data_IF_021965718714
#
_entry.id   IF_021965718714
#
_cell.length_a   1.000
_cell.length_b   1.000
_cell.length_c   1.000
_cell.angle_alpha   90.00
_cell.angle_beta   90.00
_cell.angle_gamma   90.00
#
_symmetry.space_group_name_H-M   'P 1'
#
loop_
_entity.id
_entity.type
_entity.pdbx_description
1 polymer ?
#
# COMPACT_ATOMS: atom_id res chain seq x y z
N UNK A 1 27.31 12.19 2.05
CA UNK A 1 27.34 11.84 3.25
C UNK A 1 26.91 10.65 3.30
N UNK A 2 27.40 9.92 4.38
CA UNK A 2 26.76 8.75 4.63
C UNK A 2 25.76 8.83 5.85
N UNK A 3 24.75 8.03 5.47
CA UNK A 3 22.89 8.24 5.73
C UNK A 3 23.49 7.36 7.15
N UNK A 4 24.44 7.15 7.82
CA UNK A 4 24.49 6.36 9.32
C UNK A 4 24.48 7.22 10.12
N UNK A 5 25.14 8.25 10.32
CA UNK A 5 25.09 9.63 11.13
C UNK A 5 24.28 10.60 11.19
N UNK A 6 23.15 10.71 10.73
CA UNK A 6 21.74 10.83 10.87
C UNK A 6 20.65 10.74 11.81
N UNK A 7 20.69 11.62 12.62
CA UNK A 7 20.17 11.17 14.44
C UNK A 7 18.50 11.45 13.93
N UNK A 8 18.28 12.54 13.43
CA UNK A 8 17.08 13.11 12.84
C UNK A 8 16.34 13.80 14.05
N UNK A 9 17.40 14.76 15.07
CA UNK A 9 16.66 15.48 15.91
C UNK A 9 16.06 16.83 15.74
N UNK A 10 16.77 17.31 14.44
CA UNK A 10 16.59 18.73 14.44
C UNK A 10 15.71 18.89 12.92
N UNK A 11 15.08 19.82 12.49
CA UNK A 11 14.58 20.03 11.38
C UNK A 11 15.96 20.64 10.13
N UNK A 12 16.96 20.67 10.53
CA UNK A 12 17.99 21.07 10.19
C UNK A 12 18.74 19.78 9.83
N UNK A 13 19.21 18.80 10.49
CA UNK A 13 19.43 17.70 10.13
C UNK A 13 18.10 16.82 8.81
N UNK A 14 16.75 16.81 8.93
CA UNK A 14 15.80 16.95 8.41
C UNK A 14 15.96 17.31 6.91
N UNK A 15 16.47 18.59 6.53
CA UNK A 15 17.20 19.09 5.54
C UNK A 15 17.89 18.84 4.77
N UNK A 16 18.99 18.54 5.08
CA UNK A 16 20.84 17.91 5.11
C UNK A 16 20.33 16.63 4.53
N UNK A 17 19.81 15.52 5.22
CA UNK A 17 18.69 14.54 4.36
C UNK A 17 18.26 14.78 3.20
N UNK A 18 17.52 15.62 2.95
CA UNK A 18 16.61 15.98 1.81
C UNK A 18 17.91 16.45 0.69
N UNK A 19 18.66 17.62 1.17
CA UNK A 19 19.42 18.09 0.35
C UNK A 19 20.41 16.27 -0.64
N UNK A 20 20.73 15.38 0.59
CA UNK A 20 21.67 14.59 0.30
C UNK A 20 20.51 13.80 -0.97
N UNK A 21 19.10 13.71 -0.54
CA UNK A 21 18.31 13.20 -1.78
C UNK A 21 18.51 13.41 -2.88
N UNK A 22 18.36 14.92 -3.25
CA UNK A 22 18.41 15.63 -4.33
C UNK A 22 19.43 15.25 -4.87
N UNK A 23 20.55 15.15 -3.96
CA UNK A 23 22.15 14.73 -4.64
C UNK A 23 22.54 13.54 -5.64
N UNK A 24 21.47 12.48 -5.42
CA UNK A 24 21.31 10.86 -5.69
C UNK A 24 20.09 11.10 -6.72
N UNK A 25 19.39 11.66 -6.94
CA UNK A 25 18.14 11.31 -7.91
C UNK A 25 18.55 11.20 -9.26
N UNK A 26 17.73 10.24 -9.68
CA UNK A 26 17.41 9.49 -11.02
C UNK A 26 16.50 10.81 -11.58
N UNK A 27 16.90 11.64 -12.62
CA UNK A 27 15.67 12.17 -13.56
C UNK A 27 15.00 11.61 -14.04
N UNK A 28 15.39 11.11 -15.07
CA UNK A 28 14.67 10.20 -15.82
C UNK A 28 13.50 8.87 -15.11
N UNK A 29 13.78 8.50 -14.12
CA UNK A 29 13.14 7.76 -13.08
C UNK A 29 11.75 8.63 -12.51
N UNK A 30 12.06 9.71 -11.74
CA UNK A 30 11.34 11.33 -11.80
C UNK A 30 10.40 11.30 -12.91
N UNK A 31 10.24 11.83 -13.92
CA UNK A 31 9.79 11.91 -15.21
C UNK A 31 8.98 10.83 -15.35
N UNK A 32 9.32 9.36 -15.74
CA UNK A 32 8.60 8.47 -15.68
C UNK A 32 7.57 8.54 -14.80
N UNK A 33 7.70 8.06 -12.94
CA UNK A 33 6.88 8.54 -11.72
C UNK A 33 5.85 9.49 -12.25
N UNK A 34 6.20 10.34 -12.78
CA UNK A 34 5.27 11.99 -12.36
C UNK A 34 4.08 11.20 -13.01
N UNK A 35 4.59 10.96 -14.33
CA UNK A 35 3.16 10.64 -15.29
C UNK A 35 2.56 9.39 -15.00
N UNK A 36 2.96 8.39 -14.27
CA UNK A 36 2.22 7.05 -13.96
C UNK A 36 1.92 6.99 -12.25
N UNK A 37 2.05 7.86 -11.54
CA UNK A 37 1.93 8.09 -9.76
C UNK A 37 0.60 9.69 -9.81
N UNK A 38 -0.72 9.11 -10.52
CA UNK A 38 -1.74 9.77 -10.33
C UNK A 38 -2.80 9.16 -9.69
N UNK A 39 -3.69 10.32 -8.74
CA UNK A 39 -3.16 11.51 -8.69
C UNK A 39 -1.99 11.70 -7.77
N UNK A 40 -1.33 12.72 -7.36
CA UNK A 40 -0.20 12.66 -6.28
C UNK A 40 -0.19 14.80 -6.24
N UNK A 41 -0.38 15.07 -4.51
CA UNK A 41 -0.43 16.21 -4.15
C UNK A 41 0.74 16.61 -3.56
N UNK A 42 2.06 15.68 -3.76
CA UNK A 42 3.18 15.97 -3.80
C UNK A 42 4.45 16.00 -4.55
N UNK A 43 5.66 16.35 -4.77
CA UNK A 43 6.40 16.51 -5.76
C UNK A 43 7.20 14.81 -5.51
N UNK A 44 7.61 14.42 -6.45
CA UNK A 44 8.58 13.77 -6.88
C UNK A 44 10.29 14.15 -7.23
N UNK A 45 10.85 13.05 -6.14
CA UNK A 45 12.15 13.72 -6.40
C UNK A 45 12.74 12.46 -7.43
N UNK A 46 13.01 11.61 -7.60
CA UNK A 46 13.05 10.72 -8.05
C UNK A 46 14.20 9.15 -7.74
N UNK A 47 14.07 9.20 -6.13
CA UNK A 47 14.67 8.11 -6.01
C UNK A 47 14.41 6.54 -6.23
N UNK A 48 15.10 6.02 -6.43
CA UNK A 48 14.37 4.54 -7.11
C UNK A 48 14.03 3.69 -5.41
N UNK A 49 13.16 2.93 -5.77
CA UNK A 49 12.61 1.97 -4.16
C UNK A 49 13.50 1.11 -3.53
N UNK A 50 14.50 0.54 -4.23
CA UNK A 50 15.34 0.04 -3.49
C UNK A 50 16.45 0.48 -2.65
N UNK A 51 16.81 1.71 -3.10
CA UNK A 51 17.80 2.88 -2.91
C UNK A 51 16.78 3.38 -1.35
N UNK A 52 15.56 3.93 -1.50
CA UNK A 52 15.00 4.02 -0.53
C UNK A 52 14.56 2.82 1.08
N UNK A 53 14.40 1.95 0.09
CA UNK A 53 14.68 0.58 1.07
C UNK A 53 15.76 0.53 1.68
N UNK A 54 16.60 0.72 1.05
CA UNK A 54 18.00 0.28 1.92
C UNK A 54 18.36 1.77 2.85
N UNK A 55 17.71 2.88 2.99
CA UNK A 55 18.03 3.79 3.68
C UNK A 55 16.70 3.83 4.92
N UNK A 56 15.61 3.57 4.71
CA UNK A 56 14.84 3.04 5.22
C UNK A 56 15.20 2.07 6.55
N UNK A 57 16.18 0.73 6.07
CA UNK A 57 16.53 -0.46 7.08
C UNK A 57 17.96 0.51 7.78
N UNK A 58 18.87 1.57 7.03
CA UNK A 58 19.75 2.19 8.14
C UNK A 58 19.32 2.89 9.06
N UNK A 59 18.15 4.10 8.79
CA UNK A 59 17.62 4.78 9.99
C UNK A 59 16.58 4.32 10.75
N UNK A 60 16.08 2.65 10.40
CA UNK A 60 15.54 2.00 11.17
C UNK A 60 16.53 1.11 12.44
N UNK A 61 17.92 0.95 11.76
CA UNK A 61 18.86 0.94 13.12
C UNK A 61 19.05 1.55 13.74
N UNK A 62 19.09 2.84 13.47
CA UNK A 62 19.78 4.04 14.03
C UNK A 62 18.69 5.04 14.84
N UNK A 63 18.35 5.37 14.11
CA UNK A 63 17.44 6.60 14.39
C UNK A 63 15.74 6.77 13.90
N UNK A 64 14.96 5.29 14.02
CA UNK A 64 13.69 4.93 13.51
C UNK A 64 12.99 6.37 14.26
N UNK A 65 13.11 6.38 15.54
CA UNK A 65 11.80 6.59 16.24
C UNK A 65 11.98 8.34 16.18
N UNK A 66 13.39 8.98 16.54
CA UNK A 66 13.72 10.02 16.25
C UNK A 66 12.98 10.87 14.33
N UNK A 67 13.41 9.92 13.46
CA UNK A 67 12.56 10.15 12.15
C UNK A 67 10.97 10.74 12.49
N UNK A 68 10.32 9.57 12.44
CA UNK A 68 8.98 8.97 12.42
C UNK A 68 8.43 10.41 13.79
N UNK A 69 9.19 10.55 14.84
CA UNK A 69 8.33 12.06 15.69
C UNK A 69 8.79 13.30 14.51
N UNK A 70 9.72 13.23 14.10
CA UNK A 70 10.35 14.63 13.14
C UNK A 70 9.02 15.10 11.85
N UNK A 71 9.13 13.38 11.35
CA UNK A 71 8.20 13.66 9.99
C UNK A 71 6.90 14.22 10.73
N UNK A 72 5.95 13.39 11.07
CA UNK A 72 4.79 13.52 12.00
C UNK A 72 4.58 15.49 12.57
N UNK A 73 5.75 15.78 13.08
CA UNK A 73 5.52 17.00 13.34
C UNK A 73 5.87 18.28 12.08
N UNK A 74 6.68 17.52 11.25
CA UNK A 74 6.94 18.83 9.99
C UNK A 74 5.92 18.53 8.83
N UNK A 75 5.15 17.24 9.15
CA UNK A 75 3.94 16.97 8.26
C UNK A 75 2.72 18.27 9.09
N UNK A 76 2.65 18.18 9.96
CA UNK A 76 1.56 18.64 10.71
C UNK A 76 1.86 20.37 10.33
N UNK A 77 3.44 20.81 10.37
CA UNK A 77 3.68 22.56 9.72
C UNK A 77 3.21 22.25 8.50
N UNK A 78 3.03 21.72 7.78
CA UNK A 78 3.15 21.50 6.35
C UNK A 78 4.33 21.76 5.65
N UNK A 79 5.51 20.94 6.05
CA UNK A 79 6.77 21.39 5.65
C UNK A 79 7.23 20.02 5.00
N UNK A 80 6.36 18.84 4.65
CA UNK A 80 6.75 17.69 3.76
C UNK A 80 6.18 17.85 2.80
N UNK A 81 6.80 17.50 1.77
CA UNK A 81 6.31 17.83 0.27
C UNK A 81 6.59 16.81 -0.85
N UNK A 82 7.26 16.05 -0.46
CA UNK A 82 7.87 14.98 -1.37
C UNK A 82 7.46 13.22 -1.20
N UNK A 83 6.54 12.78 -2.12
CA UNK A 83 6.83 11.38 -2.28
C UNK A 83 7.54 10.68 -1.66
N UNK A 84 8.94 10.42 -1.63
CA UNK A 84 10.30 10.04 -1.04
C UNK A 84 9.61 10.26 0.55
N UNK A 85 9.28 11.19 1.01
CA UNK A 85 9.54 11.12 2.53
C UNK A 85 8.40 10.97 2.87
N UNK A 86 7.22 10.24 2.44
CA UNK A 86 5.55 9.49 2.54
C UNK A 86 6.38 8.43 2.47
N UNK A 87 6.64 7.67 1.45
CA UNK A 87 6.99 6.25 1.31
C UNK A 87 8.68 5.86 2.22
N UNK A 88 9.41 6.78 2.98
CA UNK A 88 10.02 6.49 4.20
C UNK A 88 9.73 6.43 5.11
N UNK A 89 8.88 7.05 5.35
CA UNK A 89 7.93 6.74 7.02
C UNK A 89 7.32 5.36 6.80
N UNK A 90 6.62 5.06 5.59
CA UNK A 90 5.75 3.79 5.57
C UNK A 90 6.76 2.27 5.83
N UNK A 91 8.03 3.07 5.16
CA UNK A 91 8.90 1.84 4.92
C UNK A 91 9.35 1.51 6.37
N UNK A 92 9.95 2.73 7.39
CA UNK A 92 10.24 2.61 8.58
C UNK A 92 9.11 2.18 9.74
N UNK A 93 7.97 2.59 9.60
CA UNK A 93 7.30 1.60 10.14
C UNK A 93 7.32 0.10 9.99
N UNK A 94 7.69 -0.22 9.04
CA UNK A 94 8.05 -2.21 8.43
C UNK A 94 9.23 -2.41 9.54
N UNK A 95 10.11 -1.67 9.11
CA UNK A 95 11.86 -1.84 9.95
C UNK A 95 12.00 -1.91 11.32
N UNK A 96 11.06 -0.83 11.81
CA UNK A 96 11.42 0.09 12.93
C UNK A 96 11.20 -1.65 14.15
N UNK A 97 11.90 -1.56 15.19
CA UNK A 97 11.83 -2.40 15.97
C UNK A 97 11.13 -1.73 17.18
N UNK A 98 9.42 -1.60 16.92
CA UNK A 98 8.73 -0.62 18.05
C UNK A 98 7.31 -1.74 18.14
N UNK A 99 6.87 -1.80 19.43
CA UNK A 99 5.68 -2.44 19.71
C UNK A 99 4.52 -2.25 18.58
N UNK A 100 3.77 -3.45 19.14
CA UNK A 100 2.61 -3.92 18.37
C UNK A 100 1.60 -2.76 18.25
N UNK A 101 1.05 -2.01 19.25
CA UNK A 101 0.50 -0.80 19.56
C UNK A 101 0.95 0.21 18.71
N UNK A 102 2.16 0.41 19.01
CA UNK A 102 2.66 2.13 19.06
C UNK A 102 2.93 1.80 16.97
N UNK A 103 3.20 0.91 16.81
CA UNK A 103 2.79 0.31 15.17
C UNK A 103 1.48 0.83 14.48
N UNK A 104 1.04 0.28 15.49
CA UNK A 104 -0.77 0.46 14.71
C UNK A 104 -1.21 1.90 14.79
N UNK A 105 -0.96 3.14 15.63
CA UNK A 105 -0.56 4.07 15.77
C UNK A 105 -0.14 5.31 14.28
N UNK A 106 1.48 4.50 14.25
CA UNK A 106 2.34 5.26 12.97
C UNK A 106 1.24 4.68 11.82
N UNK A 107 0.53 3.49 12.13
CA UNK A 107 0.02 3.01 10.54
C UNK A 107 -1.28 4.44 10.27
N UNK A 108 -1.82 4.67 11.68
CA UNK A 108 -3.20 5.12 11.24
C UNK A 108 -2.69 6.90 10.93
N UNK A 109 -1.44 6.92 11.45
CA UNK A 109 -0.83 8.40 11.05
C UNK A 109 -0.70 8.36 9.43
N UNK A 110 0.12 7.41 8.95
CA UNK A 110 -0.08 7.18 7.51
C UNK A 110 -0.62 6.91 6.66
N UNK A 111 -2.14 6.15 7.09
CA UNK A 111 -3.10 6.26 5.86
C UNK A 111 -3.75 7.63 6.28
N UNK A 112 -3.59 8.56 7.07
CA UNK A 112 -3.86 9.94 6.79
C UNK A 112 -3.08 10.94 5.50
N UNK A 113 -2.04 10.40 5.62
CA UNK A 113 -1.18 11.19 4.90
C UNK A 113 -1.00 10.34 3.26
N UNK A 114 -1.57 9.15 3.35
CA UNK A 114 -1.70 8.68 1.78
C UNK A 114 -2.85 9.52 0.47
N UNK A 115 -1.88 10.13 -0.51
CA UNK A 115 -2.65 10.41 -1.52
C UNK A 115 -2.71 10.04 -2.71
N UNK A 116 -1.68 9.01 -3.20
CA UNK A 116 -1.60 7.96 -4.03
C UNK A 116 -1.58 6.47 -4.03
N UNK A 117 -1.84 5.87 -5.21
CA UNK A 117 -1.89 4.49 -4.64
C UNK A 117 -0.29 3.74 -4.77
N UNK A 118 0.97 4.72 -5.24
CA UNK A 118 2.27 4.35 -4.84
C UNK A 118 2.80 4.18 -3.58
N UNK A 119 2.30 5.46 -2.75
CA UNK A 119 2.33 5.38 -1.46
C UNK A 119 1.60 4.57 -0.27
N UNK A 120 0.26 3.94 -1.26
CA UNK A 120 -0.32 3.30 -0.34
C UNK A 120 0.28 1.69 -0.62
N UNK A 121 0.87 1.33 -1.99
CA UNK A 121 0.89 0.04 -2.10
C UNK A 121 2.59 -0.52 -2.01
N UNK A 122 3.26 0.51 -1.35
CA UNK A 122 4.57 0.42 -1.77
C UNK A 122 4.94 -0.30 -0.43
N UNK A 123 4.56 -0.16 1.12
CA UNK A 123 4.87 -0.61 1.95
C UNK A 123 4.18 -2.00 2.30
N UNK A 124 3.39 -2.48 1.60
CA UNK A 124 3.24 -4.37 2.12
C UNK A 124 4.26 -5.28 1.83
N UNK A 125 5.18 -5.06 1.36
CA UNK A 125 6.54 -6.14 0.87
C UNK A 125 7.54 -5.60 2.28
N UNK A 126 6.83 -4.40 3.59
CA UNK A 126 7.84 -3.84 4.67
C UNK A 126 7.15 -4.81 5.84
N UNK A 127 5.94 -4.75 5.73
CA UNK A 127 4.73 -5.17 6.58
C UNK A 127 5.20 -6.77 7.32
N UNK A 128 6.19 -7.00 6.86
CA UNK A 128 6.59 -8.48 7.31
C UNK A 128 6.20 -8.83 9.29
N UNK A 129 5.64 -7.84 9.90
CA UNK A 129 5.39 -7.85 11.33
C UNK A 129 4.05 -8.46 11.42
N UNK A 130 3.29 -8.57 10.28
CA UNK A 130 2.12 -8.99 10.17
C UNK A 130 1.96 -10.72 9.95
N UNK A 131 3.41 -10.87 9.79
CA UNK A 131 2.90 -12.56 9.69
C UNK A 131 3.43 -13.04 11.46
N UNK A 132 3.76 -11.95 12.21
CA UNK A 132 4.02 -12.77 13.85
C UNK A 132 2.12 -11.83 14.35
N UNK A 133 1.89 -11.29 13.86
CA UNK A 133 0.82 -10.44 14.71
C UNK A 133 -0.67 -10.56 13.83
N UNK A 134 -0.85 -11.62 12.89
CA UNK A 134 -1.73 -11.80 11.87
C UNK A 134 -3.35 -11.81 11.95
N UNK A 135 -3.93 -12.12 13.52
CA UNK A 135 -4.79 -12.00 13.98
C UNK A 135 -4.87 -10.97 14.32
N UNK A 136 -4.52 -9.99 15.08
CA UNK A 136 -4.08 -8.78 15.85
C UNK A 136 -4.49 -7.70 14.69
N UNK A 137 -3.87 -7.76 13.55
CA UNK A 137 -3.66 -6.77 12.95
C UNK A 137 -5.07 -7.23 11.46
N UNK A 138 -5.92 -8.29 11.77
CA UNK A 138 -6.62 -8.71 10.32
C UNK A 138 -7.90 -7.82 11.68
N UNK A 139 -8.25 -8.00 13.17
CA UNK A 139 -9.01 -7.62 13.98
C UNK A 139 -8.88 -5.96 13.29
N UNK A 140 -8.00 -5.10 13.36
CA UNK A 140 -7.03 -3.76 13.08
C UNK A 140 -7.91 -3.32 11.91
N UNK A 141 -7.38 -4.13 10.90
CA UNK A 141 -7.57 -3.84 9.75
C UNK A 141 -9.83 -3.90 9.90
N UNK A 142 -10.10 -4.89 10.01
CA UNK A 142 -11.85 -5.39 10.12
C UNK A 142 -12.51 -4.30 11.05
N UNK A 143 -11.81 -3.74 11.85
CA UNK A 143 -12.21 -2.58 12.88
C UNK A 143 -12.60 -1.17 12.00
N UNK A 144 -11.87 -1.35 10.74
CA UNK A 144 -12.05 0.00 10.33
C UNK A 144 -13.25 0.07 8.57
N UNK A 145 -13.39 -1.51 8.31
CA UNK A 145 -14.16 -1.63 7.06
C UNK A 145 -15.50 -0.38 6.95
N UNK A 146 -15.71 0.59 8.35
CA UNK A 146 -16.53 1.45 7.95
C UNK A 146 -15.93 2.61 7.47
N UNK A 147 -15.18 2.83 7.33
CA UNK A 147 -13.75 3.80 6.79
C UNK A 147 -14.76 4.56 5.22
N UNK A 148 -14.90 5.89 5.81
CA UNK A 148 -15.04 6.51 4.11
C UNK A 148 -13.84 7.30 2.93
N UNK A 149 -12.60 7.40 3.93
CA UNK A 149 -11.71 7.68 3.39
C UNK A 149 -10.84 6.35 1.99
N UNK A 150 -10.93 7.16 0.83
CA UNK A 150 -10.53 6.45 -0.17
C UNK A 150 -9.02 5.38 -0.10
N UNK A 151 -8.18 6.22 0.79
CA UNK A 151 -6.96 5.55 0.69
C UNK A 151 -7.17 4.55 1.68
N UNK A 152 -7.91 5.11 2.74
CA UNK A 152 -7.75 4.25 4.25
C UNK A 152 -8.61 2.43 3.64
N UNK A 153 -9.45 2.55 2.79
CA UNK A 153 -10.49 1.67 2.03
C UNK A 153 -9.51 0.95 1.15
N UNK A 154 -8.34 1.71 0.20
CA UNK A 154 -7.06 1.16 -0.56
C UNK A 154 -6.20 0.35 0.15
N UNK A 155 -6.32 0.89 1.28
CA UNK A 155 -5.03 0.06 2.11
C UNK A 155 -5.76 -0.95 2.69
N UNK A 156 -6.81 -1.27 3.30
CA UNK A 156 -7.60 -2.59 3.22
C UNK A 156 -7.36 -3.51 2.46
N UNK A 157 -7.59 -2.93 1.31
CA UNK A 157 -7.56 -4.15 0.42
C UNK A 157 -6.49 -4.85 0.10
N UNK A 158 -5.43 -3.42 -0.11
CA UNK A 158 -3.73 -3.99 -0.41
C UNK A 158 -3.46 -4.64 0.84
N UNK A 159 -4.02 -4.48 2.01
CA UNK A 159 -3.08 -5.31 3.08
C UNK A 159 -3.54 -6.98 3.11
N UNK A 160 -4.82 -6.88 2.98
CA UNK A 160 -5.52 -8.62 2.34
C UNK A 160 -5.29 -8.73 1.30
N UNK A 161 -4.49 -8.32 0.50
CA UNK A 161 -4.07 -8.89 -0.98
C UNK A 161 -2.52 -9.19 -0.78
N UNK A 162 -1.92 -8.74 0.15
CA UNK A 162 -0.75 -8.96 0.79
C UNK A 162 -0.38 -10.41 1.95
N UNK A 163 -0.72 -10.43 2.67
CA UNK A 163 -1.05 -10.77 3.70
C UNK A 163 -2.37 -12.26 3.96
N UNK A 164 -3.46 -11.85 3.31
CA UNK A 164 -4.87 -12.88 3.70
C UNK A 164 -5.59 -13.52 3.00
N UNK A 165 -4.52 -13.97 1.27
CA UNK A 165 -5.37 -14.44 0.52
C UNK A 165 -4.63 -16.08 1.14
N UNK A 166 -5.42 -16.47 1.38
CA UNK A 166 -5.65 -17.58 2.73
C UNK A 166 -7.00 -18.34 3.07
N UNK A 167 -6.93 -19.91 2.39
CA UNK A 167 -8.44 -20.47 3.21
C UNK A 167 -9.15 -20.16 3.86
N UNK A 168 -8.49 -20.10 5.37
CA UNK A 168 -9.46 -18.97 6.44
C UNK A 168 -9.59 -17.91 6.32
N UNK A 169 -9.86 -17.22 5.78
CA UNK A 169 -10.11 -15.42 5.24
C UNK A 169 -10.52 -15.09 3.74
N UNK A 170 -10.88 -16.33 3.32
CA UNK A 170 -11.32 -16.11 1.48
C UNK A 170 -12.73 -15.55 1.94
N UNK A 171 -13.47 -16.39 2.80
CA UNK A 171 -15.04 -16.21 2.55
C UNK A 171 -15.31 -15.02 3.06
N UNK A 172 -14.44 -14.50 4.36
CA UNK A 172 -14.30 -12.99 4.91
C UNK A 172 -14.09 -11.88 3.99
N UNK A 173 -12.90 -12.62 2.56
CA UNK A 173 -12.28 -11.16 1.91
C UNK A 173 -13.51 -11.11 0.73
N UNK A 174 -14.16 -12.17 0.65
CA UNK A 174 -15.49 -11.95 -0.83
C UNK A 174 -16.22 -10.86 0.43
N UNK A 175 -16.98 -10.94 1.43
CA UNK A 175 -17.89 -10.22 2.34
C UNK A 175 -16.80 -8.52 2.64
N UNK A 176 -16.23 -8.59 2.42
CA UNK A 176 -15.68 -7.11 2.72
C UNK A 176 -15.26 -6.32 1.37
N UNK A 177 -15.39 -7.08 0.08
CA UNK A 177 -15.42 -6.69 -0.91
C UNK A 177 -17.07 -6.52 -1.45
N UNK A 178 -17.56 -7.08 -0.71
CA UNK A 178 -19.02 -6.26 -0.95
C UNK A 178 -19.79 -5.94 0.18
N UNK A 179 -19.34 -5.43 1.29
CA UNK A 179 -19.19 -4.45 2.51
C UNK A 179 -18.97 -3.14 2.06
N UNK A 180 -17.42 -3.05 1.84
CA UNK A 180 -16.76 -1.84 1.30
C UNK A 180 -17.51 -0.82 -0.57
N UNK A 181 -18.53 -0.30 -0.49
CA UNK A 181 -19.24 0.45 -1.16
C UNK A 181 -18.20 1.65 -1.10
N UNK A 182 -17.81 1.62 -2.66
CA UNK A 182 -16.94 2.56 -2.73
C UNK A 182 -16.90 3.02 -4.71
N UNK A 183 -17.48 4.23 -5.44
CA UNK A 183 -17.11 4.71 -6.50
C UNK A 183 -15.92 5.42 -6.97
N UNK A 184 -15.15 5.32 -6.14
CA UNK A 184 -13.22 5.48 -5.90
C UNK A 184 -12.64 4.98 -6.85
N UNK A 185 -12.31 4.92 -8.31
CA UNK A 185 -11.73 4.36 -8.75
C UNK A 185 -10.87 3.41 -8.68
N UNK A 186 -9.34 4.46 -7.38
CA UNK A 186 -8.47 3.32 -6.91
C UNK A 186 -8.81 2.45 -5.82
N UNK A 187 -10.10 2.31 -5.39
CA UNK A 187 -10.80 1.51 -4.27
C UNK A 187 -11.25 0.37 -4.92
N UNK A 188 -11.92 0.69 -6.11
CA UNK A 188 -12.54 -0.57 -6.83
C UNK A 188 -11.08 -1.34 -7.78
N UNK A 189 -10.14 -0.60 -7.92
CA UNK A 189 -8.78 -1.14 -8.65
C UNK A 189 -7.86 -2.10 -7.78
N UNK A 190 -8.21 -1.70 -6.60
CA UNK A 190 -7.56 -2.51 -5.26
C UNK A 190 -8.37 -3.26 -5.00
N UNK A 191 -9.65 -3.47 -4.99
CA UNK A 191 -10.79 -4.57 -5.06
C UNK A 191 -10.39 -5.78 -6.03
N UNK A 192 -10.32 -5.34 -7.22
CA UNK A 192 -10.91 -6.06 -8.73
C UNK A 192 -8.84 -6.64 -8.54
N UNK A 193 -7.99 -6.32 -8.54
CA UNK A 193 -6.63 -6.85 -7.86
C UNK A 193 -6.51 -8.12 -7.06
N UNK A 194 -7.40 -7.95 -5.44
CA UNK A 194 -7.42 -8.64 -4.63
C UNK A 194 -7.98 -9.80 -5.15
N UNK A 195 -9.36 -9.60 -5.98
CA UNK A 195 -9.94 -10.71 -6.26
C UNK A 195 -9.19 -11.85 -7.49
N UNK A 196 -8.58 -11.03 -8.27
CA UNK A 196 -7.63 -11.60 -9.71
C UNK A 196 -6.24 -12.68 -8.49
N UNK A 197 -5.81 -12.04 -7.28
CA UNK A 197 -5.16 -12.70 -6.44
C UNK A 197 -5.87 -14.10 -6.21
N UNK A 198 -7.17 -13.54 -5.41
CA UNK A 198 -7.79 -14.62 -4.81
C UNK A 198 -7.78 -15.90 -5.81
N UNK A 199 -8.40 -15.69 -6.96
CA UNK A 199 -8.58 -15.99 -8.51
C UNK A 199 -6.99 -17.40 -8.60
N UNK A 200 -6.41 -16.44 -8.42
CA UNK A 200 -4.84 -17.56 -8.74
C UNK A 200 -4.87 -18.28 -7.82
N UNK A 201 -5.28 -18.37 -6.35
CA UNK A 201 -5.20 -19.23 -5.09
C UNK A 201 -6.23 -20.07 -5.23
N UNK A 202 -7.44 -19.65 -5.56
CA UNK A 202 -8.54 -20.64 -4.75
C UNK A 202 -9.62 -20.54 -6.10
N UNK A 203 -9.24 -21.16 -7.37
CA UNK A 203 -9.92 -20.72 -8.28
C UNK A 203 -11.26 -20.75 -8.71
N UNK A 204 -11.95 -21.73 -8.20
CA UNK A 204 -13.00 -22.33 -7.92
C UNK A 204 -14.32 -21.38 -7.20
N UNK A 205 -13.42 -20.86 -5.79
CA UNK A 205 -14.49 -20.50 -5.03
C UNK A 205 -14.59 -18.76 -5.20
N UNK A 206 -13.65 -17.90 -6.08
CA UNK A 206 -13.19 -17.03 -6.55
C UNK A 206 -14.52 -16.76 -7.96
N UNK A 207 -14.54 -17.94 -8.44
CA UNK A 207 -15.35 -17.78 -9.80
C UNK A 207 -16.86 -17.77 -9.38
N UNK A 208 -17.33 -18.92 -8.54
CA UNK A 208 -18.75 -18.85 -8.10
C UNK A 208 -18.72 -17.08 -7.68
N UNK A 209 -17.74 -16.65 -6.50
CA UNK A 209 -18.31 -15.35 -6.13
C UNK A 209 -18.49 -14.39 -7.27
N UNK A 210 -17.66 -14.32 -8.04
CA UNK A 210 -17.68 -13.52 -9.51
C UNK A 210 -18.86 -13.65 -10.26
N UNK A 211 -19.62 -15.09 -10.30
CA UNK A 211 -20.48 -15.61 -10.31
C UNK A 211 -21.74 -14.68 -10.05
N UNK A 212 -21.80 -14.82 -8.78
CA UNK A 212 -23.02 -14.75 -7.87
C UNK A 212 -23.15 -13.52 -7.18
N UNK A 213 -22.07 -12.44 -7.36
CA UNK A 213 -21.59 -11.37 -6.37
C UNK A 213 -22.29 -10.24 -6.87
N UNK A 214 -23.09 -9.12 -5.75
CA UNK A 214 -23.51 -8.32 -6.58
C UNK A 214 -22.58 -6.43 -6.26
N UNK A 215 -21.24 -6.44 -6.60
CA UNK A 215 -20.36 -5.99 -7.05
C UNK A 215 -20.71 -5.47 -8.63
N UNK A 216 -20.43 -4.26 -8.35
CA UNK A 216 -20.28 -3.33 -9.62
C UNK A 216 -19.85 -3.49 -10.54
N UNK A 217 -20.88 -3.35 -12.24
CA UNK A 217 -19.86 -4.08 -13.62
C UNK A 217 -18.87 -3.51 -13.78
N UNK A 218 -18.28 -2.54 -13.33
CA UNK A 218 -16.58 -2.09 -13.59
C UNK A 218 -15.61 -2.94 -12.95
N UNK A 219 -16.27 -3.51 -11.61
CA UNK A 219 -15.68 -3.90 -10.30
C UNK A 219 -15.28 -5.25 -11.01
N UNK A 220 -16.18 -5.65 -11.20
CA UNK A 220 -16.55 -7.39 -11.78
C UNK A 220 -15.57 -7.45 -12.81
N UNK A 221 -15.67 -6.72 -14.08
CA UNK A 221 -15.11 -6.43 -15.08
C UNK A 221 -13.53 -6.34 -15.14
N UNK A 222 -13.12 -5.55 -14.31
CA UNK A 222 -11.89 -4.95 -14.02
C UNK A 222 -11.01 -6.20 -13.61
N UNK A 223 -11.86 -7.31 -12.94
CA UNK A 223 -11.32 -8.70 -11.33
C UNK A 223 -11.01 -9.43 -12.95
N UNK A 224 -12.01 -9.55 -13.84
CA UNK A 224 -11.45 -10.06 -14.84
C UNK A 224 -10.72 -10.39 -15.44
N UNK A 225 -10.66 -8.80 -15.63
CA UNK A 225 -9.72 -8.22 -16.83
C UNK A 225 -7.87 -8.49 -16.03
N UNK A 226 -7.94 -8.20 -14.88
CA UNK A 226 -6.63 -8.70 -13.88
C UNK A 226 -6.21 -10.09 -14.04
N UNK A 227 -7.48 -10.85 -13.66
CA UNK A 227 -7.26 -12.35 -13.54
C UNK A 227 -6.41 -13.02 -15.26
N UNK A 228 -7.24 -12.05 -16.16
CA UNK A 228 -6.62 -12.49 -17.34
C UNK A 228 -5.00 -12.56 -17.96
N UNK A 229 -4.76 -10.58 -17.10
CA UNK A 229 -3.58 -9.98 -17.22
C UNK A 229 -1.99 -10.88 -16.17
N UNK A 230 -2.59 -11.97 -15.75
CA UNK A 230 -2.00 -12.83 -14.95
C UNK A 230 -1.14 -14.09 -15.74
N UNK A 231 0.28 -13.92 -15.48
CA UNK A 231 0.88 -15.28 -16.11
C UNK A 231 0.79 -16.54 -15.45
N UNK A 232 0.08 -16.55 -13.97
CA UNK A 232 -0.72 -17.63 -13.54
C UNK A 232 -1.44 -18.44 -13.77
N UNK A 233 -1.86 -17.99 -14.67
CA UNK A 233 -3.50 -17.79 -14.55
C UNK A 233 -3.83 -18.83 -16.10
N UNK A 234 -4.06 -19.90 -16.30
CA UNK A 234 -4.07 -20.85 -17.48
C UNK A 234 -4.85 -20.02 -18.72
N UNK A 235 -4.46 -20.42 -20.33
CA UNK A 235 -5.42 -19.56 -21.41
C UNK A 235 -7.07 -20.63 -21.28
N UNK A 236 -6.92 -21.67 -20.84
CA UNK A 236 -8.52 -21.95 -20.73
C UNK A 236 -9.14 -21.63 -19.67
N UNK A 237 -8.28 -21.27 -18.62
CA UNK A 237 -9.33 -20.31 -17.17
C UNK A 237 -9.64 -18.89 -17.83
N UNK A 238 -8.57 -18.52 -18.66
CA UNK A 238 -8.81 -16.60 -18.73
C UNK A 238 -10.12 -17.23 -20.25
N UNK A 239 -9.93 -17.87 -20.89
CA UNK A 239 -11.12 -18.35 -21.59
C UNK A 239 -12.53 -18.27 -21.28
N UNK A 240 -12.62 -18.80 -20.06
CA UNK A 240 -13.58 -19.53 -19.01
C UNK A 240 -13.91 -18.47 -18.28
N UNK A 241 -13.41 -17.38 -18.26
CA UNK A 241 -13.93 -16.59 -16.65
C UNK A 241 -14.17 -15.62 -17.89
N UNK A 242 -14.08 -15.09 -18.55
CA UNK A 242 -15.03 -14.16 -19.74
C UNK A 242 -16.46 -14.16 -19.58
N UNK A 243 -17.16 -15.33 -19.58
CA UNK A 243 -18.33 -15.75 -19.23
C UNK A 243 -19.18 -15.16 -18.36
N UNK A 244 -18.19 -14.73 -17.56
CA UNK A 244 -18.40 -13.92 -16.32
C UNK A 244 -18.55 -12.05 -16.37
N UNK A 245 -18.52 -11.56 -17.98
CA UNK A 245 -18.36 -10.59 -18.27
C UNK A 245 -19.38 -9.91 -18.12
N UNK A 246 -19.87 -9.17 -17.35
CA UNK A 246 -21.40 -7.92 -17.23
C UNK A 246 -21.04 -7.29 -18.44
N UNK A 247 -22.36 -6.84 -18.83
CA UNK A 247 -22.33 -5.75 -20.13
C UNK A 247 -22.50 -4.29 -19.68
#
# INVERSE_FOLDING_TARGET
>A
MESENLTFKTEKEYKEFLDYLFSIRDIEYRDFNTKIIVPVDCEIIGIRTPILKDMAKKIAKTSSENFLNLFEKLFTKKKVNYYEEKALYGFLIGYSKIDFQERLKRIDFFINIIDNWAVCDIVDSTFKFVNKNKEEFYAYLTSKLSATNPWEQRFIFVMLLAYYVEEKYLKDIFKICEQIKSDEYYVKMAKAWLLSVCYVKFKDETYKFLEETNLDDWTVNKSIQKIRESSRVTKEDKEKILVLKRK
#
